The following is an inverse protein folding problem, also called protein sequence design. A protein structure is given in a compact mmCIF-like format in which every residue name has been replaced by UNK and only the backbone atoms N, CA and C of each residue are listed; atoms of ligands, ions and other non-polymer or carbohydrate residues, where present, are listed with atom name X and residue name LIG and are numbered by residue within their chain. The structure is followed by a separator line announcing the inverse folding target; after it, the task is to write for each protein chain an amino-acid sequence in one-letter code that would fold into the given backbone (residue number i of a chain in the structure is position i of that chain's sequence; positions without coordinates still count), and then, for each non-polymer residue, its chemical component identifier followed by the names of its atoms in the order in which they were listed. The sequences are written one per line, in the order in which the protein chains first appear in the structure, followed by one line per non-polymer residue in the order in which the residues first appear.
data_IF_041406324499
#
_entry.id   IF_041406324499
#
_cell.length_a   1.000
_cell.length_b   1.000
_cell.length_c   1.000
_cell.angle_alpha   90.00
_cell.angle_beta   90.00
_cell.angle_gamma   90.00
#
_symmetry.space_group_name_H-M   'P 1'
#
loop_
_entity.id
_entity.type
_entity.pdbx_description
1 polymer ?
#
# COMPACT_ATOMS: atom_id res chain seq x y z
N UNK A 1 21.91 -15.50 -4.15
CA UNK A 1 21.17 -14.93 -3.15
C UNK A 1 20.05 -14.35 -4.16
N UNK A 2 18.56 -14.24 -3.60
CA UNK A 2 17.49 -13.50 -4.00
C UNK A 2 17.83 -11.78 -3.82
N UNK A 3 17.50 -11.34 -4.51
CA UNK A 3 17.31 -9.47 -4.48
C UNK A 3 16.26 -8.96 -4.11
N UNK A 4 15.47 -8.33 -3.40
CA UNK A 4 14.07 -7.37 -3.04
C UNK A 4 14.62 -6.56 -3.21
N UNK A 5 13.92 -6.09 -4.33
CA UNK A 5 13.93 -4.60 -4.93
C UNK A 5 13.08 -3.70 -4.47
N UNK A 6 12.77 -2.35 -5.09
CA UNK A 6 12.00 -1.57 -4.86
C UNK A 6 10.70 -1.87 -5.69
N UNK A 7 9.63 -1.17 -5.27
CA UNK A 7 8.61 -1.28 -6.57
C UNK A 7 8.27 -0.07 -6.77
N UNK A 8 8.24 1.02 -8.15
CA UNK A 8 8.32 1.91 -8.30
C UNK A 8 7.29 2.26 -9.48
N UNK A 9 6.46 2.99 -9.32
CA UNK A 9 5.78 3.32 -11.33
C UNK A 9 5.40 1.58 -11.64
N UNK A 10 5.02 1.27 -10.94
CA UNK A 10 3.89 -0.09 -11.10
C UNK A 10 5.90 -1.52 -11.88
N UNK A 11 6.73 -1.20 -11.52
CA UNK A 11 7.55 -2.11 -11.93
C UNK A 11 8.68 -2.17 -10.78
N UNK A 12 9.11 -3.49 -10.48
CA UNK A 12 10.57 -3.94 -9.73
C UNK A 12 11.94 -3.14 -10.45
N UNK A 13 12.46 -2.53 -9.58
CA UNK A 13 14.05 -1.73 -9.92
C UNK A 13 15.00 -1.49 -8.57
N UNK A 14 15.90 -1.98 -8.66
CA UNK A 14 17.02 -2.07 -7.48
C UNK A 14 17.71 -0.96 -7.03
N UNK A 15 16.76 0.48 -7.77
CA UNK A 15 17.47 2.18 -7.84
C UNK A 15 18.18 2.21 -8.00
N UNK A 16 18.80 3.89 -7.46
CA UNK A 16 20.47 4.06 -7.70
C UNK A 16 21.32 3.88 -6.59
N UNK A 17 20.79 3.21 -5.22
CA UNK A 17 21.52 3.17 -4.10
C UNK A 17 22.55 1.84 -4.50
N UNK A 18 23.35 1.77 -3.53
CA UNK A 18 24.37 0.59 -3.49
C UNK A 18 24.42 -0.05 -2.19
N UNK A 19 23.16 0.72 -1.46
CA UNK A 19 23.34 -0.40 0.12
C UNK A 19 22.35 -1.26 -0.39
N UNK A 20 22.28 -2.77 0.90
CA UNK A 20 22.12 -3.29 1.00
C UNK A 20 21.68 -4.09 2.09
N UNK A 21 20.51 -4.70 2.83
CA UNK A 21 20.19 -5.12 3.88
C UNK A 21 20.35 -6.56 3.94
N UNK A 22 20.52 -7.68 5.02
CA UNK A 22 20.16 -9.01 4.85
C UNK A 22 19.00 -9.20 5.13
N UNK A 23 18.08 -10.07 4.73
CA UNK A 23 16.63 -10.46 4.90
C UNK A 23 17.52 -12.21 6.00
N UNK A 24 16.72 -12.28 6.67
CA UNK A 24 16.67 -13.81 7.33
C UNK A 24 15.72 -14.54 7.57
N UNK A 25 15.86 -16.25 7.59
CA UNK A 25 14.41 -16.63 8.07
C UNK A 25 14.99 -16.73 9.44
N UNK A 26 14.18 -16.46 10.62
CA UNK A 26 14.10 -16.25 11.78
C UNK A 26 14.59 -17.87 12.45
N UNK A 27 13.62 -18.57 11.67
CA UNK A 27 13.26 -20.05 11.89
C UNK A 27 14.59 -20.93 12.18
N UNK A 28 15.48 -20.37 11.00
CA UNK A 28 16.73 -21.26 11.14
C UNK A 28 18.18 -20.44 10.90
N UNK A 29 18.17 -19.00 11.11
CA UNK A 29 19.12 -18.26 11.28
C UNK A 29 19.33 -17.73 9.78
N UNK A 30 19.08 -18.38 9.11
CA UNK A 30 19.92 -18.04 7.59
C UNK A 30 19.69 -17.31 7.07
N UNK A 31 20.57 -16.59 6.10
CA UNK A 31 19.84 -15.23 5.32
C UNK A 31 19.25 -15.95 3.86
N UNK A 32 18.38 -15.25 3.60
CA UNK A 32 17.42 -16.01 2.21
C UNK A 32 17.33 -14.98 1.46
N UNK A 33 17.90 -13.59 1.91
CA UNK A 33 17.77 -12.35 0.44
C UNK A 33 18.64 -11.20 0.91
N UNK A 34 18.51 -10.26 0.02
CA UNK A 34 19.24 -8.92 0.12
C UNK A 34 18.14 -8.32 0.19
N UNK A 35 17.66 -6.80 0.61
CA UNK A 35 17.07 -6.21 0.54
C UNK A 35 17.96 -4.56 -0.11
N UNK A 36 17.43 -3.99 -1.15
CA UNK A 36 18.08 -2.67 -1.88
C UNK A 36 17.64 -1.65 -0.74
N UNK A 37 18.58 -1.01 -0.11
CA UNK A 37 18.54 0.24 0.25
C UNK A 37 18.18 1.48 -0.12
N UNK A 38 17.15 2.69 -0.56
CA UNK A 38 16.96 3.29 -0.92
C UNK A 38 17.99 4.60 -0.82
N UNK A 39 18.07 4.99 -1.70
CA UNK A 39 19.04 6.73 -1.92
C UNK A 39 18.11 7.81 -1.53
N UNK A 40 18.60 9.12 -1.62
CA UNK A 40 17.82 9.91 -1.57
C UNK A 40 16.95 10.14 -2.86
N UNK A 41 17.65 9.93 -3.99
CA UNK A 41 17.56 9.66 -5.24
C UNK A 41 15.98 9.07 -5.54
N UNK A 42 16.09 7.85 -5.42
CA UNK A 42 15.20 6.43 -5.51
C UNK A 42 13.81 7.20 -4.27
N UNK A 43 14.11 7.74 -3.05
CA UNK A 43 13.05 8.62 -2.78
C UNK A 43 12.15 9.85 -3.36
N UNK A 44 13.37 10.31 -4.22
CA UNK A 44 12.61 11.61 -4.98
C UNK A 44 12.22 11.25 -6.05
N UNK A 45 12.36 10.00 -6.79
CA UNK A 45 11.87 9.32 -7.54
C UNK A 45 10.75 8.73 -7.38
N UNK A 46 10.30 7.84 -6.66
CA UNK A 46 9.14 7.74 -5.68
C UNK A 46 8.05 8.93 -5.52
N UNK A 47 8.13 9.55 -5.09
CA UNK A 47 7.71 10.83 -4.94
C UNK A 47 7.34 11.69 -6.32
N UNK A 48 8.54 11.91 -7.02
CA UNK A 48 8.04 12.32 -8.34
C UNK A 48 6.96 11.57 -8.89
N UNK A 49 7.23 10.13 -9.33
CA UNK A 49 6.20 9.02 -9.87
C UNK A 49 4.38 9.23 -9.10
N UNK A 50 4.61 9.24 -7.96
CA UNK A 50 3.32 9.25 -7.08
C UNK A 50 3.08 10.47 -7.25
N UNK A 51 3.54 11.78 -7.93
CA UNK A 51 3.16 13.25 -7.78
C UNK A 51 2.33 13.30 -9.04
N UNK A 52 2.97 12.40 -10.16
CA UNK A 52 2.69 12.18 -12.18
C UNK A 52 1.42 11.66 -12.17
N UNK A 53 1.67 10.73 -10.92
CA UNK A 53 0.18 9.93 -10.85
C UNK A 53 -0.93 10.31 -10.34
N UNK A 54 -0.82 11.15 -9.47
CA UNK A 54 -1.62 11.94 -8.42
C UNK A 54 -2.28 13.09 -10.07
N UNK A 55 -2.08 13.18 -10.59
CA UNK A 55 -2.59 14.16 -11.63
C UNK A 55 -3.93 13.52 -12.49
N UNK A 56 -3.47 11.99 -12.36
CA UNK A 56 -4.96 11.61 -13.22
C UNK A 56 -5.97 10.89 -11.88
N UNK A 57 -4.95 10.52 -11.10
CA UNK A 57 -5.44 9.69 -9.74
C UNK A 57 -7.17 10.18 -9.46
N UNK A 58 -6.60 11.61 -8.74
CA UNK A 58 -7.71 12.43 -8.75
C UNK A 58 -8.59 13.02 -8.89
N UNK A 59 -8.69 12.54 -10.12
CA UNK A 59 -10.09 13.29 -11.07
C UNK A 59 -10.74 11.55 -11.28
N UNK A 60 -10.53 10.71 -10.83
CA UNK A 60 -10.80 9.49 -10.69
C UNK A 60 -12.00 8.97 -10.13
N UNK A 61 -13.20 9.13 -10.57
CA UNK A 61 -14.68 8.74 -9.89
C UNK A 61 -14.15 7.58 -8.72
N UNK A 62 -15.59 7.83 -7.92
CA UNK A 62 -15.48 6.92 -7.06
C UNK A 62 -16.03 5.72 -6.93
N UNK A 63 -16.64 5.30 -8.02
CA UNK A 63 -17.08 3.88 -8.66
C UNK A 63 -15.87 3.12 -9.17
N UNK A 64 -15.13 3.99 -10.22
CA UNK A 64 -13.84 3.61 -10.60
C UNK A 64 -12.99 2.98 -9.37
N UNK A 65 -13.03 3.84 -8.45
CA UNK A 65 -11.66 3.44 -7.41
C UNK A 65 -12.49 2.03 -6.38
N UNK A 66 -13.71 2.39 -6.57
CA UNK A 66 -14.54 1.14 -5.62
C UNK A 66 -14.05 -0.35 -6.36
N UNK A 67 -14.40 -0.16 -7.46
CA UNK A 67 -14.14 -1.10 -8.03
C UNK A 67 -12.33 -1.93 -8.26
N UNK A 68 -11.50 -1.34 -8.17
CA UNK A 68 -10.25 -1.31 -8.18
C UNK A 68 -10.11 -1.76 -6.25
N UNK A 69 -10.99 -0.94 -5.42
CA UNK A 69 -10.83 -1.96 -4.45
C UNK A 69 -11.65 -3.25 -3.97
N UNK A 70 -12.62 -3.36 -4.88
CA UNK A 70 -13.10 -5.00 -4.59
C UNK A 70 -12.52 -5.97 -5.34
N UNK A 71 -11.68 -6.04 -6.18
CA UNK A 71 -10.96 -6.36 -7.39
C UNK A 71 -9.69 -6.89 -6.46
N UNK A 72 -9.28 -5.66 -6.18
CA UNK A 72 -7.85 -5.85 -4.60
C UNK A 72 -8.14 -6.69 -3.63
N UNK A 73 -9.45 -6.64 -2.93
CA UNK A 73 -10.14 -7.13 -1.63
C UNK A 73 -9.63 -8.69 -1.73
N UNK A 74 -10.44 -9.21 -3.97
CA UNK A 74 -10.61 -10.78 -3.98
C UNK A 74 -9.37 -10.79 -4.42
N UNK A 75 -8.27 -10.43 -4.65
CA UNK A 75 -7.12 -10.61 -4.93
C UNK A 75 -5.76 -11.43 -3.69
N UNK A 76 -6.69 -10.21 -2.75
CA UNK A 76 -5.94 -10.92 -1.73
C UNK A 76 -6.43 -11.88 -0.60
N UNK A 77 -7.82 -12.64 -0.91
CA UNK A 77 -8.56 -13.44 -0.64
C UNK A 77 -7.90 -14.42 -1.23
N UNK A 78 -8.01 -14.58 -2.32
CA UNK A 78 -7.32 -15.44 -3.12
C UNK A 78 -5.83 -16.19 -3.00
N UNK A 79 -4.92 -14.80 -2.97
CA UNK A 79 -3.52 -14.61 -2.23
C UNK A 79 -3.11 -14.52 -0.96
N UNK A 80 -4.35 -15.01 -0.19
CA UNK A 80 -3.98 -15.01 1.51
C UNK A 80 -2.85 -16.15 1.86
N UNK A 81 -3.03 -17.30 1.30
CA UNK A 81 -1.73 -18.09 1.93
C UNK A 81 -0.46 -17.91 1.30
N UNK A 82 -0.32 -17.30 0.02
CA UNK A 82 0.82 -16.77 -0.43
C UNK A 82 1.50 -15.72 0.56
N UNK A 83 0.86 -14.88 1.23
CA UNK A 83 0.93 -13.50 1.79
C UNK A 83 1.55 -14.48 2.96
N UNK A 84 1.05 -15.38 3.99
CA UNK A 84 0.58 -16.00 4.91
C UNK A 84 2.12 -16.63 5.02
N UNK A 85 3.01 -17.25 4.12
CA UNK A 85 3.78 -18.04 3.48
C UNK A 85 4.85 -16.96 3.78
N UNK A 86 4.65 -15.51 3.21
CA UNK A 86 6.15 -14.81 3.11
C UNK A 86 6.15 -14.01 4.50
N UNK A 87 5.09 -14.01 4.95
CA UNK A 87 5.23 -14.06 6.26
C UNK A 87 6.06 -14.54 7.14
N UNK A 88 5.65 -16.20 7.40
CA UNK A 88 6.37 -16.73 8.07
C UNK A 88 7.68 -17.07 7.63
N UNK A 89 7.87 -16.93 6.70
CA UNK A 89 9.42 -16.99 5.92
C UNK A 89 10.33 -15.89 6.42
N UNK A 90 10.29 -14.75 6.21
CA UNK A 90 10.72 -13.39 6.53
C UNK A 90 10.53 -13.00 8.34
N UNK A 91 9.52 -13.05 8.71
CA UNK A 91 9.18 -12.90 10.23
C UNK A 91 9.27 -13.82 11.05
N UNK A 92 8.85 -15.17 10.77
CA UNK A 92 9.05 -16.38 11.59
C UNK A 92 7.84 -16.64 12.34
N UNK A 93 6.39 -15.83 12.71
CA UNK A 93 5.30 -16.30 13.04
C UNK A 93 4.79 -17.51 12.29
N UNK A 94 4.16 -17.88 12.77
CA UNK A 94 3.21 -19.37 12.80
C UNK A 94 2.08 -18.97 11.14
N UNK A 95 2.14 -19.90 10.25
CA UNK A 95 0.99 -19.60 9.69
C UNK A 95 -0.07 -19.43 9.82
N UNK A 96 -0.56 -19.43 11.25
CA UNK A 96 -2.35 -19.04 11.50
C UNK A 96 -2.04 -17.58 12.10
N UNK A 97 -1.10 -17.40 12.89
CA UNK A 97 -1.04 -16.31 12.94
C UNK A 97 -0.77 -15.19 11.94
N UNK A 98 -0.23 -15.56 10.66
CA UNK A 98 0.19 -15.25 9.63
C UNK A 98 -1.31 -14.86 8.86
N UNK A 99 -2.36 -16.30 8.62
CA UNK A 99 -3.48 -15.79 8.67
C UNK A 99 -4.24 -14.59 8.78
N UNK A 100 -4.07 -14.70 10.24
CA UNK A 100 -5.10 -13.73 11.23
C UNK A 100 -4.62 -12.75 10.87
N UNK A 101 -3.24 -12.18 10.80
CA UNK A 101 -2.70 -10.91 10.26
C UNK A 101 -3.26 -10.75 9.07
N UNK A 102 -2.78 -10.82 7.86
CA UNK A 102 -4.12 -10.72 6.75
C UNK A 102 -5.43 -10.84 6.83
N UNK A 103 -5.89 -11.55 7.62
CA UNK A 103 -7.41 -11.06 7.81
C UNK A 103 -7.71 -9.87 8.62
N UNK A 104 -6.88 -8.99 9.63
CA UNK A 104 -6.89 -7.95 9.93
C UNK A 104 -6.86 -6.84 8.71
N UNK A 105 -5.70 -6.91 7.96
CA UNK A 105 -5.79 -6.19 7.12
C UNK A 105 -6.73 -6.17 5.75
N UNK A 106 -7.02 -7.34 6.07
CA UNK A 106 -8.14 -7.48 4.66
C UNK A 106 -9.63 -6.75 5.10
N UNK A 107 -9.73 -6.47 6.47
CA UNK A 107 -11.36 -5.94 6.69
C UNK A 107 -11.07 -4.35 6.72
N UNK A 108 -9.77 -3.87 6.56
CA UNK A 108 -9.40 -2.32 6.58
C UNK A 108 -9.31 -2.33 4.78
N UNK A 109 -9.00 -3.28 3.98
CA UNK A 109 -9.73 -3.23 2.77
C UNK A 109 -11.06 -3.07 2.26
N UNK A 110 -11.90 -4.22 3.33
CA UNK A 110 -12.90 -3.94 2.85
C UNK A 110 -13.89 -3.18 3.32
N UNK A 111 -13.53 -2.22 4.63
CA UNK A 111 -13.48 -1.23 4.53
C UNK A 111 -13.65 0.34 3.70
N UNK A 112 -12.51 0.14 2.65
CA UNK A 112 -11.91 0.93 1.93
C UNK A 112 -13.01 1.04 0.58
N UNK A 113 -13.48 -0.34 0.27
CA UNK A 113 -14.64 -0.44 -0.93
C UNK A 113 -15.66 0.42 -0.56
N UNK A 114 -16.31 1.23 0.80
CA UNK A 114 -17.51 1.66 1.02
C UNK A 114 -16.91 2.93 0.75
N UNK A 115 -15.79 3.48 0.18
CA UNK A 115 -15.75 4.81 -0.14
C UNK A 115 -16.08 5.71 -0.59
N UNK A 116 -17.03 5.60 -0.98
CA UNK A 116 -18.33 6.40 -1.94
C UNK A 116 -19.27 6.85 -0.75
N UNK A 117 -19.21 5.90 0.12
CA UNK A 117 -19.76 6.52 1.44
C UNK A 117 -19.82 7.21 2.15
N UNK A 118 -18.34 7.24 2.73
CA UNK A 118 -17.23 7.53 3.50
C UNK A 118 -17.26 8.91 3.01
N UNK A 119 -16.62 9.58 1.95
CA UNK A 119 -16.37 10.80 1.36
C UNK A 119 -17.51 11.52 0.92
N UNK A 120 -18.84 11.31 1.12
CA UNK A 120 -19.96 12.52 1.29
C UNK A 120 -19.73 13.31 2.27
N UNK A 121 -20.26 14.63 1.83
CA UNK A 121 -20.20 15.78 2.41
C UNK A 121 -21.43 16.05 2.97
N UNK A 122 -21.59 16.62 4.02
CA UNK A 122 -22.92 17.89 4.94
C UNK A 122 -23.24 18.61 3.30
N UNK A 123 -24.90 19.02 4.15
CA UNK A 123 -25.37 19.85 3.13
C UNK A 123 -26.34 20.67 4.15
N UNK A 124 -26.32 21.97 4.15
CA UNK A 124 -27.40 22.74 5.22
C UNK A 124 -27.77 23.96 4.53
N UNK A 125 -28.71 23.56 4.35
CA UNK A 125 -29.95 25.06 3.75
C UNK A 125 -30.12 26.29 4.56
N UNK A 126 -30.13 27.13 4.34
CA UNK A 126 -30.27 28.33 4.78
C UNK A 126 -29.58 28.51 6.58
N UNK A 127 -28.32 28.49 6.47
CA UNK A 127 -27.71 28.96 7.50
C UNK A 127 -27.60 30.31 7.92
N UNK A 128 -27.87 31.09 7.13
CA UNK A 128 -27.85 32.35 7.35
C UNK A 128 -29.11 32.65 6.21
N UNK A 129 -29.87 34.07 5.94
CA UNK A 129 -30.98 34.57 5.49
C UNK A 129 -30.13 34.17 3.65
N UNK A 130 -30.65 33.33 2.86
CA UNK A 130 -30.06 33.43 1.73
C UNK A 130 -28.79 32.79 1.20
N UNK A 131 -28.15 31.92 2.60
CA UNK A 131 -27.00 31.44 2.31
C UNK A 131 -27.21 29.79 2.77
N UNK A 132 -26.37 28.94 1.82
CA UNK A 132 -26.68 27.20 2.08
C UNK A 132 -24.92 26.99 2.14
N UNK A 133 -25.32 26.20 2.60
CA UNK A 133 -23.71 25.82 2.72
C UNK A 133 -23.56 23.96 2.56
N UNK A 134 -22.10 23.64 2.13
CA UNK A 134 -21.95 22.21 1.75
C UNK A 134 -20.21 22.25 2.05
N UNK A 135 -20.12 21.10 2.07
CA UNK A 135 -18.33 20.39 2.04
C UNK A 135 -18.38 19.46 1.36
N UNK A 136 -16.93 19.51 0.65
CA UNK A 136 -16.27 18.41 -0.50
C UNK A 136 -15.34 18.33 0.09
N UNK A 137 -15.11 17.02 0.03
CA UNK A 137 -14.05 16.31 0.69
C UNK A 137 -12.97 15.88 -0.87
N UNK A 138 -11.67 16.61 -0.31
CA UNK A 138 -10.88 16.18 -1.45
C UNK A 138 -9.27 15.43 -1.69
N UNK A 139 -8.35 14.93 -1.89
CA UNK A 139 -7.83 14.15 -1.78
C UNK A 139 -6.24 15.30 -1.62
N UNK A 140 -5.29 14.82 -0.71
CA UNK A 140 -4.61 15.74 -0.36
C UNK A 140 -3.24 15.55 -1.50
N UNK A 141 -2.85 14.13 -1.65
CA UNK A 141 -1.98 14.41 -2.79
C UNK A 141 -1.42 13.48 -2.55
N UNK A 142 0.41 13.42 -2.68
CA UNK A 142 1.15 12.32 -2.23
C UNK A 142 1.47 12.55 -0.54
N UNK A 143 0.86 11.38 -0.16
CA UNK A 143 0.96 10.75 1.29
C UNK A 143 2.11 9.14 1.16
N UNK A 144 2.28 9.25 2.66
CA UNK A 144 3.63 8.41 3.00
C UNK A 144 3.28 7.81 4.09
N UNK A 145 4.17 6.33 4.67
CA UNK A 145 3.65 5.47 5.66
C UNK A 145 4.88 5.07 5.89
N UNK A 146 5.79 4.52 7.06
CA UNK A 146 6.08 3.54 7.23
C UNK A 146 5.77 3.02 8.47
N UNK A 147 6.14 1.59 8.07
CA UNK A 147 5.84 0.59 8.71
C UNK A 147 6.57 -0.66 9.41
N UNK A 148 5.86 -0.69 10.82
CA UNK A 148 7.14 -1.72 11.93
C UNK A 148 7.23 -3.21 10.88
N UNK A 149 7.91 -3.90 11.88
CA UNK A 149 8.21 -4.99 11.06
C UNK A 149 7.33 -6.25 12.07
N UNK A 150 6.73 -5.76 13.48
CA UNK A 150 6.31 -7.12 13.77
C UNK A 150 4.42 -7.11 13.02
N UNK A 151 4.10 -6.62 11.97
CA UNK A 151 2.84 -6.80 11.27
C UNK A 151 2.99 -6.18 9.97
N UNK A 152 3.77 -6.76 9.40
CA UNK A 152 4.86 -6.28 7.95
C UNK A 152 3.68 -6.36 6.82
N UNK A 153 2.30 -7.35 6.84
CA UNK A 153 0.99 -7.25 6.01
C UNK A 153 -0.12 -6.04 6.24
N UNK A 154 -0.36 -6.23 8.20
CA UNK A 154 -1.52 -5.86 8.54
C UNK A 154 -1.40 -4.44 8.54
N UNK A 155 0.05 -3.89 9.05
CA UNK A 155 -0.45 -2.40 9.26
C UNK A 155 0.11 -1.18 7.43
N UNK A 156 0.88 -2.33 6.83
CA UNK A 156 0.81 -1.34 5.84
C UNK A 156 -0.74 -1.58 4.87
N UNK A 157 -1.63 -2.30 4.94
CA UNK A 157 -2.51 -2.79 4.48
C UNK A 157 -3.94 -1.39 5.30
N UNK A 158 -3.42 -1.27 6.72
CA UNK A 158 -4.04 -0.01 7.56
C UNK A 158 -4.60 1.40 6.85
N UNK A 159 -2.86 1.35 6.02
CA UNK A 159 -3.02 2.62 5.53
C UNK A 159 -3.20 2.83 3.90
N UNK A 160 -2.59 2.05 3.18
CA UNK A 160 -2.19 2.54 1.64
C UNK A 160 -3.66 2.72 1.54
N UNK A 161 -4.65 1.49 1.55
CA UNK A 161 -5.82 1.24 0.74
C UNK A 161 -6.88 2.36 0.78
N UNK A 162 -7.15 2.92 2.47
CA UNK A 162 -7.91 4.45 2.73
C UNK A 162 -7.21 5.36 2.08
N UNK A 163 -6.02 5.76 2.22
CA UNK A 163 -5.68 6.89 0.88
C UNK A 163 -5.64 6.54 -0.25
N UNK A 164 -5.59 5.63 -0.71
CA UNK A 164 -5.86 5.31 -2.05
C UNK A 164 -6.89 5.50 -2.79
N UNK A 165 -8.12 4.51 -1.72
CA UNK A 165 -9.64 5.35 -1.68
C UNK A 165 -9.95 6.35 -1.96
N UNK A 166 -9.64 7.54 -1.19
CA UNK A 166 -9.74 8.74 -1.08
C UNK A 166 -9.17 9.72 -2.12
N UNK A 167 -8.19 8.95 -3.27
CA UNK A 167 -7.63 9.25 -4.41
C UNK A 167 -6.47 9.91 -4.26
N UNK A 168 -5.56 9.58 -2.99
CA UNK A 168 -4.42 10.01 -2.65
C UNK A 168 -3.18 9.16 -3.28
N UNK A 169 -2.18 9.37 -4.10
CA UNK A 169 -1.11 8.75 -4.01
C UNK A 169 -0.08 8.36 -2.91
N UNK A 170 0.71 7.02 -2.94
CA UNK A 170 1.29 6.26 -2.13
C UNK A 170 2.29 6.50 -1.78
N UNK A 171 3.32 6.40 -0.93
CA UNK A 171 4.19 6.11 -0.85
C UNK A 171 4.49 4.98 0.16
N UNK A 172 4.85 3.86 0.17
CA UNK A 172 5.31 3.16 1.65
C UNK A 172 6.47 2.86 1.83
N UNK A 173 7.32 2.82 3.16
CA UNK A 173 8.37 2.45 3.40
C UNK A 173 8.05 1.13 4.77
N UNK A 174 7.77 0.07 3.91
CA UNK A 174 7.49 -1.04 4.80
C UNK A 174 9.31 -1.41 5.68
N UNK A 175 8.91 -2.80 6.59
CA UNK A 175 10.44 -2.98 7.87
C UNK A 175 11.19 -3.74 6.06
N UNK A 176 12.53 -3.60 6.52
CA UNK A 176 13.34 -3.83 5.94
C UNK A 176 13.44 -5.70 6.09
N UNK A 177 13.28 -5.95 7.42
CA UNK A 177 13.38 -7.17 8.30
C UNK A 177 12.25 -8.36 6.99
N UNK A 178 11.54 -7.95 6.22
CA UNK A 178 10.18 -8.70 6.51
C UNK A 178 9.54 -8.07 5.05
N UNK A 179 9.90 -7.48 3.73
CA UNK A 179 9.53 -6.80 2.76
C UNK A 179 8.34 -7.39 1.90
N UNK A 180 8.62 -8.95 1.58
CA UNK A 180 8.35 -9.53 0.70
C UNK A 180 6.52 -9.40 0.49
N UNK A 181 6.00 -9.49 1.74
CA UNK A 181 4.31 -8.72 2.06
C UNK A 181 3.93 -8.02 1.28
N UNK A 182 4.98 -6.78 1.81
CA UNK A 182 4.31 -5.96 1.00
C UNK A 182 4.61 -5.29 -0.42
N UNK A 183 5.59 -6.07 -0.75
CA UNK A 183 5.66 -6.08 -2.60
C UNK A 183 4.44 -6.74 -3.04
N UNK A 184 3.96 -8.37 -2.66
CA UNK A 184 3.14 -9.06 -3.00
C UNK A 184 2.00 -8.36 -3.10
N UNK A 185 1.79 -7.93 -2.07
CA UNK A 185 0.10 -6.76 -2.26
C UNK A 185 0.30 -5.47 -3.17
N UNK A 186 1.48 -5.30 -3.54
CA UNK A 186 1.90 -4.04 -4.40
C UNK A 186 1.34 -4.38 -6.20
N UNK A 187 2.11 -5.96 -5.98
CA UNK A 187 1.75 -6.22 -7.64
C UNK A 187 0.19 -6.53 -7.61
N UNK A 188 -0.52 -7.26 -6.21
CA UNK A 188 -1.99 -7.60 -6.18
C UNK A 188 -2.93 -6.48 -6.76
N UNK A 189 -2.14 -5.20 -6.17
CA UNK A 189 -2.86 -4.06 -6.30
C UNK A 189 -3.16 -3.56 -7.83
N UNK A 190 -1.54 -3.88 -8.57
CA UNK A 190 -1.68 -3.31 -10.02
C UNK A 190 -2.43 -4.70 -10.71
N UNK A 191 -2.88 -5.41 -10.26
CA UNK A 191 -3.42 -6.59 -11.29
C UNK A 191 -4.66 -6.86 -10.79
N UNK A 192 -5.27 -5.70 -9.52
CA UNK A 192 -6.37 -5.15 -9.39
C UNK A 192 -7.01 -4.11 -10.49
N UNK A 193 -6.20 -3.52 -11.03
CA UNK A 193 -6.28 -2.36 -11.88
C UNK A 193 -5.99 -0.67 -11.44
N UNK A 194 -5.06 -0.99 -10.36
CA UNK A 194 -4.42 0.30 -9.70
C UNK A 194 -3.48 0.78 -11.11
N UNK A 195 -3.76 1.89 -11.23
CA UNK A 195 -2.69 2.76 -12.31
C UNK A 195 -1.27 2.45 -11.70
N UNK A 196 -0.43 2.57 -12.59
CA UNK A 196 1.11 2.76 -12.24
C UNK A 196 1.74 4.09 -11.20
N UNK A 197 2.50 4.13 -10.55
CA UNK A 197 2.50 5.17 -9.28
C UNK A 197 1.90 5.50 -8.70
N UNK A 198 0.64 4.85 -8.41
CA UNK A 198 -0.42 5.62 -7.30
C UNK A 198 -0.07 4.72 -6.07
N UNK A 199 0.40 3.50 -6.52
CA UNK A 199 1.28 2.75 -4.76
C UNK A 199 2.93 2.60 -5.59
N UNK A 200 4.06 3.18 -4.44
CA UNK A 200 5.10 3.13 -4.71
C UNK A 200 5.82 2.42 -3.74
N UNK A 201 6.71 1.70 -3.48
CA UNK A 201 7.16 0.66 -1.98
C UNK A 201 8.52 0.98 -2.15
N UNK A 202 9.25 1.36 -1.06
CA UNK A 202 10.80 1.87 -0.86
C UNK A 202 11.14 1.18 0.56
N UNK A 203 12.33 0.34 0.31
CA UNK A 203 13.09 0.06 1.42
C UNK A 203 13.85 0.69 1.85
N UNK A 204 14.46 0.63 2.82
CA UNK A 204 15.40 1.79 3.83
C UNK A 204 15.62 1.72 4.97
#
# INVERSE_FOLDING_TARGET
MELIEHWIGGTSTSGSGDRRGPVYNPATGAQSADVVMASKQDVDTAVRTAKEAFETWKDSSLTARQNIMFAFRNLIVEHKLDIARALTAEHGKTIDDALGEVQRGLEVIEFACNIAHLLKGDYSQQVSRGVDTYTVRQPRGVVAGITPFNFPAMVPMWMYPMAIACGNTFVLKPSEKDPSASLLAAELFQKAGLPDGVLNVLHG
#
